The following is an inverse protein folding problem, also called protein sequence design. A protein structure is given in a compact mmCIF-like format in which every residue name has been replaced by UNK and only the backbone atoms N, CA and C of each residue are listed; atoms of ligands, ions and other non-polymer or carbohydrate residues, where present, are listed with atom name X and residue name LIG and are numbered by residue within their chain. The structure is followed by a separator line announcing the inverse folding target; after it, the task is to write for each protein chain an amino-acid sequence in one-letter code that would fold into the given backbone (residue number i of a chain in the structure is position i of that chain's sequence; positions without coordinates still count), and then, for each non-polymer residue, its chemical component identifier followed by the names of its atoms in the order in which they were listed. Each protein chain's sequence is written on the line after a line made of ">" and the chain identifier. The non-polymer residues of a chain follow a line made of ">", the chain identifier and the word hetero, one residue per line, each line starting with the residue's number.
data_IF_262263699469
#
_entry.id   IF_262263699469
#
_cell.length_a   1.000
_cell.length_b   1.000
_cell.length_c   1.000
_cell.angle_alpha   90.00
_cell.angle_beta   90.00
_cell.angle_gamma   90.00
#
_symmetry.space_group_name_H-M   'P 1'
#
loop_
_entity.id
_entity.type
_entity.pdbx_description
1 polymer ?
#
# COMPACT_ATOMS: atom_id res chain seq x y z
N UNK A 1 9.29 22.87 11.76
CA UNK A 1 9.13 22.74 10.59
C UNK A 1 9.31 24.30 10.12
N UNK A 2 10.32 24.40 8.95
CA UNK A 2 10.24 25.36 8.22
C UNK A 2 9.11 25.80 6.72
N UNK A 3 8.36 26.89 6.25
CA UNK A 3 8.29 26.09 4.89
C UNK A 3 9.10 26.12 4.08
N UNK A 4 10.55 26.49 4.45
CA UNK A 4 11.53 25.94 3.15
C UNK A 4 12.04 25.15 3.52
N UNK A 5 12.26 24.16 4.12
CA UNK A 5 12.42 22.30 4.64
C UNK A 5 10.91 21.73 3.72
N UNK A 6 9.92 22.23 4.20
CA UNK A 6 8.85 21.65 3.79
C UNK A 6 8.92 21.80 1.72
N UNK A 7 9.04 22.57 1.29
CA UNK A 7 9.28 22.97 0.43
C UNK A 7 10.71 22.22 -0.83
N UNK A 8 11.87 22.15 0.58
CA UNK A 8 12.88 21.39 -0.28
C UNK A 8 12.75 19.90 -0.32
N UNK A 9 11.49 19.04 0.58
CA UNK A 9 11.69 17.91 0.86
C UNK A 9 10.31 17.50 -0.42
N UNK A 10 9.31 18.34 -0.49
CA UNK A 10 8.79 18.00 -1.59
C UNK A 10 9.20 18.34 -2.93
N UNK A 11 9.86 19.53 -3.28
CA UNK A 11 11.05 19.66 -4.84
C UNK A 11 11.84 18.64 -5.06
N UNK A 12 12.30 17.97 -4.22
CA UNK A 12 13.15 16.65 -3.66
C UNK A 12 12.55 15.73 -4.70
N UNK A 13 11.13 15.23 -4.05
CA UNK A 13 10.30 14.14 -4.29
C UNK A 13 9.83 14.29 -5.76
N UNK A 14 9.04 15.78 -5.77
CA UNK A 14 8.67 15.91 -7.13
C UNK A 14 8.89 16.50 -8.45
N UNK A 15 10.22 16.41 -8.37
CA UNK A 15 11.10 16.74 -9.43
C UNK A 15 12.00 15.61 -9.89
N UNK A 16 11.88 14.87 -10.88
CA UNK A 16 12.32 14.01 -11.35
C UNK A 16 13.99 13.82 -11.81
N UNK A 17 14.48 15.14 -11.81
CA UNK A 17 15.84 15.16 -12.03
C UNK A 17 16.67 14.74 -10.26
N UNK A 18 15.87 16.17 -9.86
CA UNK A 18 16.45 16.12 -7.62
C UNK A 18 16.33 14.62 -7.42
N UNK A 19 15.27 13.96 -7.73
CA UNK A 19 14.97 12.90 -7.05
C UNK A 19 15.95 12.29 -7.97
N UNK A 20 15.91 11.68 -8.54
CA UNK A 20 17.44 10.71 -9.36
C UNK A 20 18.41 10.70 -8.74
N UNK A 21 18.90 12.43 -8.95
CA UNK A 21 20.20 12.81 -8.20
C UNK A 21 20.68 12.58 -6.88
N UNK A 22 19.35 12.55 -5.77
CA UNK A 22 19.23 11.83 -4.84
C UNK A 22 19.45 10.41 -4.55
N UNK A 23 18.88 9.55 -4.71
CA UNK A 23 18.65 8.23 -5.35
C UNK A 23 20.07 7.81 -5.93
N UNK A 24 20.42 8.01 -7.15
CA UNK A 24 21.53 7.97 -8.03
C UNK A 24 20.65 6.92 -9.03
N UNK A 25 19.58 6.95 -9.73
CA UNK A 25 18.88 6.21 -10.54
C UNK A 25 17.73 7.11 -11.16
N UNK A 26 17.37 6.68 -12.61
CA UNK A 26 16.15 7.56 -12.71
C UNK A 26 14.91 6.92 -12.03
N UNK A 27 14.18 7.78 -11.38
CA UNK A 27 13.03 7.29 -10.58
C UNK A 27 11.96 8.66 -10.54
N UNK A 28 10.55 8.08 -11.23
CA UNK A 28 9.70 9.55 -10.81
C UNK A 28 8.71 8.97 -9.61
N UNK A 29 8.39 9.79 -8.97
CA UNK A 29 7.10 9.50 -7.85
C UNK A 29 6.21 9.58 -8.76
N UNK A 30 5.37 8.71 -8.38
CA UNK A 30 4.16 8.38 -8.43
C UNK A 30 2.73 8.72 -7.36
N UNK A 31 2.86 8.63 -6.39
CA UNK A 31 2.41 8.97 -5.20
C UNK A 31 3.32 9.66 -4.01
N UNK A 32 2.54 10.97 -3.22
CA UNK A 32 3.17 11.55 -2.93
C UNK A 32 2.10 11.73 -1.26
N UNK A 33 2.66 11.32 -0.16
CA UNK A 33 1.97 11.52 1.28
C UNK A 33 3.05 12.61 2.23
N UNK A 34 2.37 13.38 2.28
CA UNK A 34 2.94 13.98 3.75
C UNK A 34 2.29 13.82 5.28
N UNK A 35 3.13 13.68 5.97
CA UNK A 35 3.19 13.43 7.38
C UNK A 35 3.78 14.60 8.31
N UNK A 36 3.09 15.47 8.51
CA UNK A 36 3.73 17.22 8.73
C UNK A 36 4.89 17.20 10.18
N UNK A 37 5.87 17.59 9.91
CA UNK A 37 6.99 17.30 10.97
C UNK A 37 7.55 16.11 11.29
N UNK A 38 7.69 15.00 10.45
CA UNK A 38 8.03 13.74 10.49
C UNK A 38 8.43 13.12 8.75
N UNK A 39 7.82 13.18 7.87
CA UNK A 39 7.97 13.14 6.77
C UNK A 39 7.11 13.30 5.28
N UNK A 40 7.69 13.55 4.10
CA UNK A 40 7.13 13.14 3.07
C UNK A 40 7.72 12.11 2.09
N UNK A 41 7.02 11.02 2.08
CA UNK A 41 6.75 9.87 1.40
C UNK A 41 6.19 9.33 0.07
N UNK A 42 7.05 9.10 -0.66
CA UNK A 42 6.98 8.50 -1.94
C UNK A 42 6.75 7.37 -2.69
N UNK A 43 5.89 6.64 -3.62
CA UNK A 43 6.11 5.57 -4.77
C UNK A 43 7.25 5.71 -5.63
N UNK A 44 8.09 5.51 -5.73
CA UNK A 44 8.15 5.24 -7.09
C UNK A 44 8.70 4.23 -8.12
N UNK A 45 8.32 4.96 -9.28
CA UNK A 45 8.28 4.09 -10.51
C UNK A 45 9.75 3.96 -11.48
N UNK A 46 9.75 3.41 -12.20
CA UNK A 46 11.29 3.00 -13.29
C UNK A 46 10.71 4.47 -14.11
N UNK A 47 11.65 4.06 -15.31
CA UNK A 47 11.35 4.58 -16.33
C UNK A 47 9.86 4.21 -16.94
N UNK A 48 9.83 2.68 -17.30
CA UNK A 48 8.37 2.54 -17.42
C UNK A 48 7.19 2.38 -17.22
N UNK A 49 7.33 3.32 -15.88
CA UNK A 49 6.19 3.20 -15.35
C UNK A 49 5.74 2.29 -14.37
N UNK A 50 7.07 1.21 -14.23
CA UNK A 50 6.49 0.05 -13.37
C UNK A 50 6.67 0.35 -11.66
N UNK A 51 6.60 -0.14 -10.78
CA UNK A 51 6.67 -0.16 -9.57
C UNK A 51 7.75 -0.35 -9.26
N UNK A 52 8.86 0.29 -9.03
CA UNK A 52 10.16 0.31 -8.25
C UNK A 52 10.92 0.48 -7.17
N UNK A 53 9.78 1.04 -5.72
CA UNK A 53 10.35 1.31 -4.55
C UNK A 53 9.79 1.98 -4.05
N UNK A 54 10.55 2.64 -3.11
CA UNK A 54 9.89 3.54 -2.15
C UNK A 54 10.88 4.64 -1.86
N UNK A 55 10.50 6.28 -1.91
CA UNK A 55 11.55 7.23 -1.02
C UNK A 55 10.68 7.83 0.27
N UNK A 56 11.78 8.56 0.75
CA UNK A 56 10.45 9.49 2.12
C UNK A 56 11.96 10.63 2.44
N UNK A 57 11.83 11.49 2.37
CA UNK A 57 11.96 12.33 2.72
C UNK A 57 12.13 13.06 4.79
N UNK A 58 13.29 12.88 5.33
CA UNK A 58 12.67 12.68 6.99
C UNK A 58 12.99 13.78 7.72
N UNK A 59 12.48 14.28 8.42
CA UNK A 59 12.83 15.25 9.37
C UNK A 59 13.71 14.76 10.71
N UNK A 60 14.24 15.45 11.49
CA UNK A 60 15.49 15.06 12.28
C UNK A 60 14.60 14.17 13.50
N UNK A 61 13.71 14.76 13.95
CA UNK A 61 12.35 13.48 14.58
C UNK A 61 12.63 12.35 14.27
N UNK A 62 12.56 12.15 12.90
CA UNK A 62 12.26 10.72 12.39
C UNK A 62 13.59 10.16 12.37
N UNK A 63 14.61 10.61 12.06
CA UNK A 63 16.09 9.73 12.38
C UNK A 63 16.41 8.61 12.81
N UNK A 64 15.86 8.50 14.34
CA UNK A 64 16.12 7.11 14.49
C UNK A 64 15.65 5.84 13.65
N UNK A 65 14.43 6.48 13.64
CA UNK A 65 13.60 5.19 13.18
C UNK A 65 13.73 4.86 12.06
N UNK A 66 14.34 5.63 10.75
CA UNK A 66 15.24 5.40 10.00
C UNK A 66 15.97 4.64 9.72
N UNK A 67 17.05 5.04 10.68
CA UNK A 67 18.16 3.61 11.21
C UNK A 67 17.93 2.59 11.60
N UNK A 68 16.96 2.47 12.69
CA UNK A 68 16.30 1.02 13.11
C UNK A 68 15.71 0.60 11.71
N UNK A 69 14.96 0.80 10.98
CA UNK A 69 14.61 0.06 9.35
C UNK A 69 15.34 -0.08 8.65
N UNK A 70 16.68 0.73 8.60
CA UNK A 70 17.95 0.42 7.46
C UNK A 70 18.63 -0.83 8.66
N UNK A 71 18.90 -1.07 9.23
CA UNK A 71 19.57 -2.05 10.66
C UNK A 71 18.45 -3.27 10.06
N UNK A 72 17.12 -3.05 9.98
CA UNK A 72 16.13 -4.57 9.66
C UNK A 72 15.97 -4.74 8.61
N UNK A 73 16.53 -4.26 7.42
CA UNK A 73 16.65 -4.56 6.00
C UNK A 73 17.37 -4.88 5.82
N UNK A 74 18.94 -4.73 6.41
CA UNK A 74 20.05 -5.13 6.29
C UNK A 74 20.35 -6.54 6.90
N UNK A 75 19.58 -6.76 8.32
CA UNK A 75 19.91 -8.13 8.36
C UNK A 75 18.75 -9.11 7.33
N UNK A 76 17.72 -9.17 6.36
CA UNK A 76 17.15 -9.12 5.60
C UNK A 76 17.89 -9.20 4.26
N UNK A 77 19.15 -9.11 4.37
CA UNK A 77 19.62 -8.75 2.94
C UNK A 77 18.91 -8.12 2.01
N UNK A 78 18.19 -6.89 2.27
CA UNK A 78 17.52 -5.82 1.16
C UNK A 78 18.16 -5.02 1.79
N UNK A 79 18.46 -4.54 0.29
CA UNK A 79 19.06 -2.77 0.38
C UNK A 79 18.43 -1.16 0.57
N UNK A 80 18.74 -0.68 1.50
CA UNK A 80 18.19 0.16 1.56
C UNK A 80 19.45 1.81 1.91
N UNK A 81 19.26 2.66 1.22
CA UNK A 81 19.76 3.77 1.60
C UNK A 81 19.27 5.19 2.62
N UNK A 82 20.44 6.26 3.01
CA UNK A 82 20.04 7.12 3.74
C UNK A 82 21.24 8.03 3.23
N UNK A 83 20.65 9.21 2.77
CA UNK A 83 21.41 10.40 2.82
C UNK A 83 21.51 11.91 3.30
N UNK A 84 22.49 12.51 3.62
CA UNK A 84 21.85 13.88 3.83
C UNK A 84 21.36 14.69 2.34
N UNK A 85 20.23 15.42 3.34
CA UNK A 85 19.43 16.49 2.07
C UNK A 85 19.96 17.97 1.91
N UNK A 86 20.40 18.45 3.18
CA UNK A 86 20.53 19.93 3.33
C UNK A 86 19.37 20.35 4.59
N UNK A 87 19.49 21.33 5.41
CA UNK A 87 18.29 21.86 6.28
C UNK A 87 18.24 20.41 7.23
N UNK A 88 19.12 19.72 7.71
CA UNK A 88 18.81 18.84 8.44
C UNK A 88 17.80 17.71 8.32
N UNK A 89 17.69 17.87 6.90
CA UNK A 89 16.25 16.71 6.35
C UNK A 89 17.85 15.52 6.30
N UNK A 90 17.00 14.11 5.69
CA UNK A 90 17.41 12.88 5.29
C UNK A 90 16.53 12.46 3.89
N UNK A 91 16.90 11.98 3.21
CA UNK A 91 16.26 10.90 2.02
C UNK A 91 16.82 9.56 2.27
N UNK A 92 15.67 8.77 2.48
CA UNK A 92 15.42 7.06 2.64
C UNK A 92 14.79 6.66 1.60
N UNK A 93 15.46 5.71 0.97
CA UNK A 93 14.70 4.85 -0.25
C UNK A 93 15.32 4.01 -0.16
N UNK A 94 14.25 2.95 -1.30
CA UNK A 94 15.07 1.57 -1.15
C UNK A 94 13.75 0.48 -2.07
N UNK A 95 14.01 -0.64 -2.80
CA UNK A 95 13.38 -1.48 -3.20
C UNK A 95 11.95 -1.85 -2.58
N UNK A 96 10.54 -2.27 -3.33
CA UNK A 96 9.18 -2.42 -2.57
C UNK A 96 9.30 -3.49 -1.49
N UNK A 97 10.06 -4.64 -1.62
CA UNK A 97 10.52 -5.32 -0.66
C UNK A 97 11.14 -4.86 0.88
N UNK A 98 11.80 -3.93 0.83
CA UNK A 98 12.61 -2.89 1.87
C UNK A 98 11.56 -1.76 2.41
N UNK A 99 10.26 -2.36 2.30
CA UNK A 99 9.97 -0.67 2.81
C UNK A 99 9.45 -0.82 4.17
N UNK A 100 9.62 0.22 4.97
CA UNK A 100 9.94 0.00 6.32
C UNK A 100 9.06 -0.58 6.83
N UNK A 101 7.44 -0.15 6.77
CA UNK A 101 6.22 -0.32 7.21
C UNK A 101 5.60 -2.09 6.83
N UNK A 102 5.89 -2.53 5.23
CA UNK A 102 5.50 -3.47 5.18
C UNK A 102 6.53 -4.73 5.13
N UNK A 103 7.94 -4.53 5.35
CA UNK A 103 8.93 -5.33 5.02
C UNK A 103 9.33 -6.77 6.09
N UNK A 104 8.51 -6.11 7.50
CA UNK A 104 8.21 -7.31 8.50
C UNK A 104 7.09 -8.64 8.13
N UNK A 105 6.32 -7.80 7.29
CA UNK A 105 4.92 -8.75 6.59
C UNK A 105 5.14 -9.44 5.71
N UNK A 106 5.85 -8.70 4.49
CA UNK A 106 6.76 -9.53 3.84
C UNK A 106 7.19 -10.30 3.99
N UNK A 107 8.14 -10.51 4.57
CA UNK A 107 8.51 -11.80 4.68
C UNK A 107 8.25 -13.01 5.58
N UNK A 108 7.22 -12.44 6.55
CA UNK A 108 6.28 -13.82 7.14
C UNK A 108 5.59 -14.25 5.34
N UNK A 109 5.33 -13.32 4.84
CA UNK A 109 4.32 -14.07 3.81
C UNK A 109 4.97 -14.50 2.77
N UNK A 110 6.55 -14.26 2.17
CA UNK A 110 7.83 -14.82 1.93
C UNK A 110 8.05 -16.49 2.73
N UNK A 111 7.91 -16.44 3.95
CA UNK A 111 8.10 -17.36 4.77
C UNK A 111 7.19 -18.70 4.84
N UNK A 112 5.68 -18.11 4.63
CA UNK A 112 4.31 -18.95 4.36
C UNK A 112 4.58 -19.36 3.02
N UNK A 113 5.14 -18.81 2.22
CA UNK A 113 5.14 -19.38 0.54
C UNK A 113 3.80 -18.79 0.01
N UNK A 114 3.24 -17.58 0.47
CA UNK A 114 2.21 -16.72 -0.07
C UNK A 114 2.72 -15.85 -1.00
N UNK A 115 3.88 -15.27 -0.94
CA UNK A 115 4.75 -14.58 -2.09
C UNK A 115 5.80 -14.81 -2.34
N UNK A 116 6.52 -14.73 -3.63
CA UNK A 116 8.14 -15.07 -4.18
C UNK A 116 8.23 -13.04 -4.79
N UNK A 117 9.15 -12.36 -3.82
CA UNK A 117 9.51 -11.40 -4.41
C UNK A 117 10.31 -11.17 -5.12
N UNK A 118 10.60 -12.43 -6.29
CA UNK A 118 11.39 -12.46 -7.45
C UNK A 118 10.52 -12.89 -8.60
N UNK A 119 9.11 -13.11 -8.03
CA UNK A 119 8.42 -13.30 -9.35
C UNK A 119 7.12 -12.77 -9.06
N UNK A 120 6.85 -11.77 -7.89
CA UNK A 120 5.21 -11.31 -8.02
C UNK A 120 5.61 -10.02 -8.90
N UNK A 121 4.40 -9.88 -9.43
CA UNK A 121 3.94 -8.90 -9.99
C UNK A 121 3.60 -8.21 -9.24
N UNK A 122 3.75 -6.57 -8.94
CA UNK A 122 3.22 -5.60 -8.09
C UNK A 122 1.70 -5.11 -9.10
N UNK A 123 0.97 -4.58 -8.46
CA UNK A 123 -0.35 -4.69 -8.82
C UNK A 123 -0.52 -2.96 -7.98
N UNK A 124 -0.16 -3.12 -6.77
CA UNK A 124 -0.41 -1.43 -6.22
C UNK A 124 0.29 -1.51 -5.20
N UNK A 125 1.27 -0.26 -5.01
CA UNK A 125 2.45 0.34 -3.85
C UNK A 125 1.79 1.18 -3.12
N UNK A 126 1.11 1.39 -2.01
CA UNK A 126 1.12 2.47 -0.95
C UNK A 126 2.50 2.65 -0.13
N UNK A 127 3.51 3.10 -0.25
CA UNK A 127 4.23 2.77 0.71
C UNK A 127 4.26 3.27 2.61
N UNK A 128 4.62 2.50 3.14
CA UNK A 128 4.21 2.33 5.08
C UNK A 128 3.27 2.14 5.18
N UNK A 129 1.91 1.64 4.06
CA UNK A 129 0.74 1.37 4.04
C UNK A 129 0.20 -0.01 3.48
N UNK A 130 0.27 -0.18 2.19
CA UNK A 130 -0.33 -1.37 1.34
C UNK A 130 0.44 -1.41 0.12
N UNK A 131 0.86 -3.41 0.28
CA UNK A 131 1.24 -3.73 -1.03
C UNK A 131 -0.19 -4.44 -1.31
N UNK A 132 -0.30 -4.29 -2.83
CA UNK A 132 -1.15 -5.84 -3.25
C UNK A 132 -0.26 -6.21 -4.65
N UNK A 133 0.38 -7.69 -4.48
CA UNK A 133 0.94 -8.23 -5.67
C UNK A 133 0.30 -9.58 -5.74
N UNK A 134 0.20 -9.68 -7.14
CA UNK A 134 -0.07 -11.33 -8.08
C UNK A 134 1.38 -12.12 -7.53
N UNK A 135 0.70 -13.06 -7.00
CA UNK A 135 2.03 -14.48 -7.00
C UNK A 135 1.23 -15.52 -7.10
N UNK A 136 2.04 -16.53 -7.55
CA UNK A 136 1.52 -17.92 -7.55
C UNK A 136 -0.18 -18.64 -7.82
N UNK A 137 -0.54 -17.37 -8.73
CA UNK A 137 -1.82 -17.46 -8.68
C UNK A 137 -2.66 -16.81 -8.02
N UNK A 138 -2.85 -16.00 -7.19
CA UNK A 138 -2.99 -15.31 -5.77
C UNK A 138 -3.17 -14.00 -6.12
N UNK A 139 -3.73 -13.17 -5.93
CA UNK A 139 -3.61 -11.69 -5.32
C UNK A 139 -3.65 -11.73 -3.82
N UNK A 140 -2.32 -11.49 -3.44
CA UNK A 140 -1.94 -10.81 -1.98
C UNK A 140 -1.66 -9.81 -1.23
N UNK A 141 -2.89 -9.22 -0.14
CA UNK A 141 -2.87 -8.08 -0.08
C UNK A 141 -1.59 -8.02 1.09
N UNK A 142 -0.44 -7.39 1.42
CA UNK A 142 -0.40 -7.06 2.44
C UNK A 142 -0.32 -5.51 3.43
N UNK A 143 -0.47 -5.47 4.71
CA UNK A 143 -0.78 -4.05 5.21
C UNK A 143 -0.25 -3.86 6.46
N UNK A 144 0.50 -2.74 6.64
CA UNK A 144 0.88 -2.03 7.74
C UNK A 144 0.33 -2.10 9.46
N UNK A 145 -0.60 -1.61 8.80
CA UNK A 145 -1.65 -1.63 10.01
C UNK A 145 -2.67 -3.16 9.65
N UNK A 146 -2.61 -3.95 11.17
CA UNK A 146 -3.47 -5.32 10.98
C UNK A 146 -5.32 -4.58 10.70
N UNK A 147 -5.45 -5.57 9.96
CA UNK A 147 -7.20 -5.63 9.75
C UNK A 147 -7.90 -7.33 9.86
N UNK A 148 -7.82 -7.04 11.63
CA UNK A 148 -8.78 -7.88 12.02
C UNK A 148 -10.19 -8.44 11.40
N UNK A 149 -10.73 -7.71 10.88
CA UNK A 149 -12.30 -7.47 10.22
C UNK A 149 -12.03 -8.33 9.00
N UNK A 150 -10.82 -8.23 8.19
CA UNK A 150 -10.59 -8.66 7.13
C UNK A 150 -11.24 -9.94 6.85
N UNK A 151 -11.18 -11.01 7.23
CA UNK A 151 -11.58 -12.44 7.34
C UNK A 151 -12.96 -12.27 7.49
N UNK A 152 -13.56 -11.85 8.75
CA UNK A 152 -15.67 -11.70 8.89
C UNK A 152 -16.14 -10.92 7.47
N UNK A 153 -15.62 -9.90 7.03
CA UNK A 153 -15.87 -9.17 6.11
C UNK A 153 -16.06 -10.06 4.72
N UNK A 154 -14.58 -10.87 4.59
CA UNK A 154 -14.86 -11.52 3.39
C UNK A 154 -15.94 -12.96 3.31
N UNK A 155 -16.00 -13.35 4.29
CA UNK A 155 -17.06 -14.31 4.77
C UNK A 155 -18.39 -13.57 4.29
N UNK A 156 -18.76 -12.40 4.46
CA UNK A 156 -19.90 -12.06 4.72
C UNK A 156 -20.22 -10.98 3.10
N UNK A 157 -19.06 -10.86 2.28
CA UNK A 157 -19.06 -10.47 1.15
C UNK A 157 -19.39 -11.80 0.85
N UNK A 158 -18.62 -12.44 0.75
CA UNK A 158 -18.60 -14.13 -0.12
C UNK A 158 -20.33 -14.66 -0.12
N UNK A 159 -21.52 -14.48 1.27
CA UNK A 159 -22.28 -14.85 1.12
C UNK A 159 -23.58 -13.75 0.18
N UNK A 160 -23.23 -12.52 0.08
CA UNK A 160 -23.78 -11.74 -0.52
C UNK A 160 -24.04 -11.32 -1.97
N UNK A 161 -22.29 -11.16 -2.28
CA UNK A 161 -21.95 -10.95 -3.79
C UNK A 161 -20.46 -12.41 -4.21
N UNK A 162 -20.14 -12.29 -5.49
CA UNK A 162 -19.37 -12.96 -5.99
C UNK A 162 -18.11 -12.40 -5.47
N UNK A 163 -17.10 -12.13 -4.72
CA UNK A 163 -16.45 -12.21 -4.80
C UNK A 163 -15.05 -13.32 -4.46
N UNK A 164 -13.77 -12.84 -5.10
CA UNK A 164 -12.76 -13.71 -4.89
C UNK A 164 -12.34 -14.14 -3.69
N UNK A 165 -12.72 -16.08 -3.85
CA UNK A 165 -12.28 -16.94 -2.05
C UNK A 165 -11.06 -16.18 -1.67
N UNK A 166 -11.11 -16.33 -0.44
CA UNK A 166 -10.27 -15.95 0.42
C UNK A 166 -9.45 -17.15 0.31
N UNK A 167 -7.82 -17.28 0.32
CA UNK A 167 -7.11 -18.86 0.23
C UNK A 167 -6.51 -19.23 1.74
N UNK A 168 -5.89 -17.82 2.22
CA UNK A 168 -5.43 -17.61 3.36
C UNK A 168 -6.59 -18.28 4.90
N UNK A 169 -5.95 -18.80 6.10
CA UNK A 169 -7.09 -18.90 7.49
C UNK A 169 -6.96 -17.47 8.05
N UNK A 170 -6.61 -16.80 7.83
CA UNK A 170 -7.05 -15.18 8.26
C UNK A 170 -6.20 -15.16 9.94
N UNK A 171 -5.32 -16.29 9.91
CA UNK A 171 -4.35 -15.90 11.03
C UNK A 171 -3.42 -14.81 11.43
N UNK A 172 -2.88 -14.20 9.70
CA UNK A 172 -2.16 -13.29 10.00
C UNK A 172 -2.84 -11.79 9.62
N UNK A 173 -3.63 -11.10 10.51
CA UNK A 173 -4.06 -9.67 10.36
C UNK A 173 -3.87 -8.92 9.05
N UNK A 174 -2.61 -8.76 9.00
CA UNK A 174 -1.55 -8.45 7.75
C UNK A 174 -1.82 -8.45 6.24
N UNK A 175 -1.96 -10.07 6.22
CA UNK A 175 -2.05 -11.04 4.95
C UNK A 175 -3.65 -11.08 4.74
N UNK A 176 -3.56 -11.07 3.41
CA UNK A 176 -4.86 -11.68 3.39
C UNK A 176 -4.30 -12.53 1.77
N UNK A 177 -4.89 -13.50 1.45
CA UNK A 177 -4.53 -13.96 0.25
C UNK A 177 -5.92 -14.19 -0.45
N UNK A 178 -5.80 -14.11 -1.69
CA UNK A 178 -7.07 -14.24 -2.28
C UNK A 178 -7.49 -14.69 -3.70
N UNK A 179 -7.51 -15.47 -4.16
CA UNK A 179 -7.94 -16.04 -5.41
C UNK A 179 -7.77 -15.37 -6.30
N UNK A 180 -6.98 -15.59 -7.83
CA UNK A 180 -6.72 -14.30 -8.61
C UNK A 180 -8.17 -14.50 -9.47
N UNK A 181 -9.24 -13.55 -9.69
CA UNK A 181 -10.04 -13.48 -10.40
C UNK A 181 -9.86 -13.05 -12.12
N UNK A 182 -8.31 -13.08 -12.05
CA UNK A 182 -7.94 -12.23 -13.82
C UNK A 182 -8.23 -11.17 -14.33
N UNK A 183 -8.70 -11.53 -15.47
CA UNK A 183 -8.83 -10.45 -16.46
C UNK A 183 -8.21 -8.85 -15.92
N UNK A 184 -9.39 -7.64 -16.48
CA UNK A 184 -9.14 -6.49 -16.32
C UNK A 184 -9.70 -5.60 -14.89
N UNK A 185 -9.59 -4.79 -14.67
CA UNK A 185 -10.91 -3.60 -13.98
C UNK A 185 -11.54 -2.84 -14.65
N UNK A 186 -12.69 -2.34 -14.44
CA UNK A 186 -13.50 -1.36 -15.10
C UNK A 186 -13.24 -0.54 -15.33
N UNK A 187 -12.10 0.48 -14.58
CA UNK A 187 -11.32 1.77 -15.68
C UNK A 187 -10.74 1.51 -17.21
N UNK A 188 -10.46 0.20 -17.20
CA UNK A 188 -9.93 -0.39 -18.56
C UNK A 188 -11.12 -0.97 -19.35
N UNK A 189 -11.85 -0.76 -19.81
CA UNK A 189 -12.90 -2.01 -20.43
C UNK A 189 -12.24 -2.07 -21.66
N UNK A 190 -11.79 -3.46 -22.09
CA UNK A 190 -11.86 -3.97 -23.02
C UNK A 190 -12.98 -4.81 -23.79
N UNK A 191 -13.52 -4.05 -25.08
CA UNK A 191 -14.92 -4.27 -25.95
C UNK A 191 -15.58 -2.90 -26.45
N UNK A 192 -16.56 -3.21 -26.76
CA UNK A 192 -18.02 -2.76 -27.55
C UNK A 192 -18.25 -1.49 -26.32
N UNK A 193 -19.12 -0.75 -26.54
CA UNK A 193 -19.95 0.27 -25.65
C UNK A 193 -20.97 -0.64 -25.17
N UNK A 194 -21.84 -1.64 -25.96
CA UNK A 194 -22.97 -2.64 -25.08
C UNK A 194 -22.16 -3.33 -24.34
N UNK A 195 -21.12 -4.09 -24.51
CA UNK A 195 -20.37 -4.56 -23.55
C UNK A 195 -19.77 -4.11 -21.89
N UNK A 196 -19.50 -3.01 -22.36
CA UNK A 196 -19.62 -1.79 -21.15
C UNK A 196 -20.60 -0.89 -20.36
N UNK A 197 -21.58 -1.28 -21.21
CA UNK A 197 -23.36 -1.54 -20.19
C UNK A 197 -23.55 -2.41 -19.56
N UNK A 198 -23.50 -3.87 -20.38
CA UNK A 198 -23.33 -4.94 -19.39
C UNK A 198 -22.94 -5.16 -18.21
N UNK A 199 -21.90 -5.10 -18.60
CA UNK A 199 -21.06 -4.75 -17.60
C UNK A 199 -21.24 -4.01 -15.98
N UNK A 200 -21.61 -2.56 -16.77
CA UNK A 200 -22.27 -1.15 -15.20
C UNK A 200 -23.79 -1.75 -15.01
N UNK A 201 -24.16 -2.82 -15.71
CA UNK A 201 -26.21 -2.86 -15.18
C UNK A 201 -24.93 -3.86 -14.07
N UNK A 202 -24.75 -5.21 -14.79
CA UNK A 202 -24.02 -6.23 -13.59
C UNK A 202 -23.40 -5.78 -12.25
N UNK A 203 -22.97 -4.88 -12.85
CA UNK A 203 -21.95 -4.02 -11.36
C UNK A 203 -22.82 -3.08 -10.60
N UNK A 204 -24.15 -2.71 -10.86
CA UNK A 204 -24.82 -2.07 -10.39
C UNK A 204 -25.78 -2.95 -9.65
N UNK A 205 -26.39 -3.67 -10.28
CA UNK A 205 -27.25 -5.11 -9.46
C UNK A 205 -26.18 -5.80 -8.51
N UNK A 206 -24.46 -6.03 -8.47
CA UNK A 206 -23.89 -6.41 -7.42
C UNK A 206 -24.12 -5.29 -6.37
N UNK A 207 -23.74 -3.99 -6.73
CA UNK A 207 -24.20 -3.04 -5.66
C UNK A 207 -25.29 -3.45 -4.79
N UNK A 208 -26.58 -3.10 -5.54
CA UNK A 208 -28.21 -3.36 -4.86
C UNK A 208 -28.15 -4.42 -3.85
N UNK A 209 -27.62 -6.00 -4.00
CA UNK A 209 -27.36 -7.30 -3.09
C UNK A 209 -26.79 -6.53 -2.06
N UNK A 210 -25.30 -5.91 -2.36
CA UNK A 210 -24.36 -5.62 -1.39
C UNK A 210 -25.09 -4.95 -0.39
N UNK A 211 -25.75 -3.56 -0.75
CA UNK A 211 -26.78 -2.44 -0.18
C UNK A 211 -28.06 -3.15 0.90
N UNK A 212 -28.63 -4.23 0.14
CA UNK A 212 -29.78 -5.13 0.72
C UNK A 212 -29.05 -5.99 1.97
N UNK A 213 -28.07 -6.68 1.83
CA UNK A 213 -27.06 -7.41 2.62
C UNK A 213 -27.26 -6.97 4.33
N UNK A 214 -27.02 -7.44 5.11
CA UNK A 214 -27.22 -7.06 6.63
C UNK A 214 -26.08 -7.98 6.72
N UNK A 215 -24.62 -7.06 7.65
CA UNK A 215 -23.59 -7.44 8.46
C UNK A 215 -24.32 -8.43 9.53
N UNK A 216 -23.91 -9.21 9.97
CA UNK A 216 -24.30 -10.02 11.39
C UNK A 216 -23.78 -8.34 12.39
N UNK A 217 -23.96 -8.74 13.69
CA UNK A 217 -23.95 -7.59 14.58
C UNK A 217 -22.57 -7.20 15.44
N UNK A 218 -21.83 -8.15 15.46
CA UNK A 218 -20.40 -7.81 15.40
C UNK A 218 -19.32 -7.36 14.71
N UNK A 219 -19.88 -7.78 13.21
CA UNK A 219 -19.32 -6.90 12.19
C UNK A 219 -19.69 -5.57 11.74
N UNK A 220 -20.83 -5.32 11.72
CA UNK A 220 -21.84 -4.45 11.64
C UNK A 220 -20.97 -3.26 13.20
N UNK A 221 -20.79 -3.38 14.43
CA UNK A 221 -20.34 -2.78 15.26
C UNK A 221 -19.18 -2.50 15.11
N UNK A 222 -18.19 -3.48 14.04
CA UNK A 222 -16.75 -3.33 14.11
C UNK A 222 -16.75 -2.21 12.80
N UNK A 223 -18.07 -2.16 11.79
CA UNK A 223 -17.54 -1.01 10.77
C UNK A 223 -18.59 0.31 11.24
N UNK A 224 -19.22 0.46 11.72
CA UNK A 224 -19.56 1.63 12.43
C UNK A 224 -18.43 2.72 12.70
N UNK A 225 -18.69 3.77 12.42
CA UNK A 225 -17.61 4.72 12.45
C UNK A 225 -17.41 5.55 13.37
N UNK A 226 -15.88 5.54 14.53
CA UNK A 226 -16.19 6.41 15.76
C UNK A 226 -16.38 7.30 16.10
N UNK A 227 -17.56 7.11 17.28
CA UNK A 227 -17.71 8.19 17.84
C UNK A 227 -17.60 9.51 17.73
N UNK A 228 -18.13 10.66 17.29
CA UNK A 228 -17.63 11.54 16.82
C UNK A 228 -17.14 12.01 18.40
N UNK A 229 -15.84 12.41 18.14
CA UNK A 229 -14.68 12.48 19.42
C UNK A 229 -15.30 14.11 19.86
N UNK A 230 -16.06 14.05 21.07
CA UNK A 230 -16.71 15.24 21.58
C UNK A 230 -15.56 16.43 21.90
N UNK A 231 -15.50 17.51 20.89
CA UNK A 231 -14.55 18.52 21.35
C UNK A 231 -14.64 18.34 22.31
N UNK A 232 -14.04 18.95 23.60
CA UNK A 232 -13.85 19.05 24.84
C UNK A 232 -13.78 20.92 24.57
N UNK A 233 -14.45 21.75 24.76
CA UNK A 233 -14.52 22.90 24.40
C UNK A 233 -13.57 23.68 25.24
N UNK A 234 -12.38 23.57 24.81
CA UNK A 234 -10.72 24.83 25.68
C UNK A 234 -11.94 26.08 26.03
#
# INVERSE_FOLDING_TARGET
>A
MTPSSLALAVSTLLDPERLSGAVGEARVATRVRIKPGVSVSASLADSSGAPAGWARVLWPTAHSKAGKAAARAAGLGLPTWIRPLGSGLRIQWGGVASDPALMPHIDRARASGAVDPATWRILRHNPLRRLVVRSAGAVVRIRARADRRAAALNRFLEAAIPVPARLDDGSDPHVCVLADAGGCDLSSPRGTPERAREWTERAGGLFARLHAARPPAPLAASLAPPAPATRAAL
#
